data_IF_293067604685
#
_entry.id   IF_293067604685
#
_cell.length_a   1.000
_cell.length_b   1.000
_cell.length_c   1.000
_cell.angle_alpha   90.00
_cell.angle_beta   90.00
_cell.angle_gamma   90.00
#
_symmetry.space_group_name_H-M   'P 1'
#
loop_
_entity.id
_entity.type
_entity.pdbx_description
1 polymer ?
#
# COMPACT_ATOMS: atom_id res chain seq x y z
N UNK A 1 28.91 62.35 23.23
CA UNK A 1 27.91 61.99 22.53
C UNK A 1 26.95 61.16 22.94
N UNK A 2 26.68 61.25 23.87
CA UNK A 2 25.33 61.67 24.65
C UNK A 2 24.01 61.31 23.63
N UNK A 3 23.08 60.83 23.94
CA UNK A 3 22.03 59.91 23.30
C UNK A 3 21.04 59.29 24.33
N UNK A 4 20.55 59.79 25.32
CA UNK A 4 19.69 59.38 26.27
C UNK A 4 18.34 59.81 26.06
N UNK A 5 17.13 59.07 27.15
CA UNK A 5 16.38 59.39 27.55
C UNK A 5 14.43 59.30 26.29
N UNK A 6 13.25 59.07 27.35
CA UNK A 6 12.44 58.27 26.80
C UNK A 6 10.99 59.70 26.90
N UNK A 7 9.45 58.59 26.43
CA UNK A 7 8.29 58.97 27.48
C UNK A 7 7.28 58.18 27.28
N UNK A 8 7.01 57.37 28.11
CA UNK A 8 5.34 57.14 28.39
C UNK A 8 4.91 58.27 28.97
N UNK A 9 3.39 58.35 28.51
CA UNK A 9 2.54 58.92 28.82
C UNK A 9 1.51 59.22 28.21
N UNK A 10 -0.14 58.68 28.31
CA UNK A 10 -1.30 59.20 29.67
C UNK A 10 -2.43 58.74 29.27
N UNK A 11 -2.93 57.84 29.30
CA UNK A 11 -4.76 57.92 29.68
C UNK A 11 -5.28 59.15 30.32
N UNK A 12 -6.46 59.52 29.74
CA UNK A 12 -8.08 59.36 30.53
C UNK A 12 -8.68 59.32 29.84
N UNK A 13 -10.16 58.49 30.54
CA UNK A 13 -11.13 58.54 31.19
C UNK A 13 -12.57 59.15 30.10
N UNK A 14 -13.57 58.32 30.20
CA UNK A 14 -14.98 59.09 30.71
C UNK A 14 -15.29 59.24 29.05
N UNK A 15 -17.32 58.99 29.31
CA UNK A 15 -18.22 58.35 29.63
C UNK A 15 -19.52 58.18 28.89
N UNK A 16 -20.01 57.28 29.74
CA UNK A 16 -21.68 57.29 29.45
C UNK A 16 -22.29 57.10 28.16
N UNK A 17 -23.38 55.85 27.76
CA UNK A 17 -24.88 55.69 28.29
C UNK A 17 -25.36 54.90 28.00
N UNK A 18 -26.22 54.30 28.39
CA UNK A 18 -27.47 53.41 28.13
C UNK A 18 -28.63 54.43 28.82
N UNK A 19 -30.11 54.61 27.88
CA UNK A 19 -30.87 53.36 28.83
C UNK A 19 -32.53 52.81 27.77
N UNK A 20 -33.10 51.90 28.22
CA UNK A 20 -34.48 51.63 27.96
C UNK A 20 -34.85 51.37 26.74
N UNK A 21 -35.39 49.90 26.54
CA UNK A 21 -36.79 49.09 27.13
C UNK A 21 -37.74 49.71 26.84
N UNK A 22 -38.80 48.52 26.35
CA UNK A 22 -39.71 48.02 26.45
C UNK A 22 -40.65 47.79 24.68
N UNK A 23 -41.45 46.82 25.27
CA UNK A 23 -42.69 45.95 25.92
C UNK A 23 -43.15 45.08 24.67
N UNK A 24 -43.50 43.95 24.31
CA UNK A 24 -44.81 43.11 24.83
C UNK A 24 -44.78 42.02 23.98
N UNK A 25 -44.64 40.38 24.37
CA UNK A 25 -46.14 39.80 24.56
C UNK A 25 -46.71 39.13 23.22
N UNK A 26 -47.01 38.52 22.59
CA UNK A 26 -48.60 37.24 23.03
C UNK A 26 -47.74 35.82 22.85
N UNK A 27 -48.44 34.88 23.45
CA UNK A 27 -48.40 33.56 23.30
C UNK A 27 -49.32 33.21 21.92
N UNK A 28 -48.90 31.70 21.92
CA UNK A 28 -50.03 30.66 21.94
C UNK A 28 -49.40 28.84 21.18
N UNK A 29 -49.40 28.21 21.90
CA UNK A 29 -50.04 26.80 21.95
C UNK A 29 -48.86 26.07 20.54
N UNK A 30 -48.60 24.94 21.83
CA UNK A 30 -48.62 23.39 20.73
C UNK A 30 -49.10 22.64 19.77
N UNK A 31 -48.21 22.10 19.03
CA UNK A 31 -48.27 20.68 18.97
C UNK A 31 -47.07 19.92 18.44
N UNK A 32 -47.15 18.74 18.62
CA UNK A 32 -46.60 17.30 18.35
C UNK A 32 -45.69 17.40 16.65
N UNK A 33 -44.88 17.02 16.88
CA UNK A 33 -44.23 15.54 15.68
C UNK A 33 -43.09 14.83 15.93
N UNK A 34 -43.54 13.84 16.38
CA UNK A 34 -42.31 13.09 16.04
C UNK A 34 -42.12 12.64 14.53
N UNK A 35 -40.46 12.85 14.58
CA UNK A 35 -40.09 12.15 13.22
C UNK A 35 -39.42 10.84 13.05
N UNK A 36 -39.66 9.55 12.50
CA UNK A 36 -39.01 8.22 12.83
C UNK A 36 -38.00 8.59 11.49
N UNK A 37 -36.48 8.02 11.73
CA UNK A 37 -35.75 7.37 10.74
C UNK A 37 -36.55 6.91 10.11
N UNK A 38 -36.58 6.98 8.07
CA UNK A 38 -36.82 6.10 7.02
C UNK A 38 -35.17 4.89 6.93
N UNK A 39 -35.79 3.44 7.61
CA UNK A 39 -34.84 2.42 7.54
C UNK A 39 -35.83 2.21 5.75
N UNK A 40 -35.19 2.31 4.63
CA UNK A 40 -35.07 1.78 3.19
C UNK A 40 -33.99 1.88 2.38
N UNK A 41 -33.31 1.03 2.22
CA UNK A 41 -32.30 0.83 1.47
C UNK A 41 -32.62 -0.72 1.12
N UNK A 42 -33.70 -1.48 0.11
CA UNK A 42 -33.73 -2.09 -0.56
C UNK A 42 -33.05 -2.59 -1.51
N UNK A 43 -32.08 -3.13 -1.58
CA UNK A 43 -31.31 -3.96 -2.73
C UNK A 43 -31.99 -4.97 -3.56
N UNK A 44 -32.04 -4.67 -5.05
CA UNK A 44 -31.21 -5.30 -6.25
C UNK A 44 -31.20 -4.20 -7.08
N UNK A 45 -30.03 -5.45 -7.79
CA UNK A 45 -29.02 -4.49 -8.88
C UNK A 45 -28.17 -5.79 -9.28
N UNK A 46 -28.14 -6.80 -9.14
CA UNK A 46 -27.52 -7.91 -10.35
C UNK A 46 -26.81 -7.42 -11.86
N UNK A 47 -25.85 -7.04 -11.67
CA UNK A 47 -24.54 -6.36 -12.43
C UNK A 47 -23.85 -7.97 -12.80
N UNK A 48 -23.76 -8.60 -13.98
CA UNK A 48 -23.41 -9.57 -14.36
C UNK A 48 -21.81 -9.49 -14.62
N UNK A 49 -20.87 -10.01 -13.54
CA UNK A 49 -19.27 -10.14 -13.67
C UNK A 49 -19.22 -10.77 -15.08
N UNK A 50 -18.48 -10.27 -16.07
CA UNK A 50 -17.68 -11.59 -16.89
C UNK A 50 -16.55 -11.97 -16.48
N UNK A 51 -16.24 -12.97 -15.38
CA UNK A 51 -15.49 -13.21 -15.31
C UNK A 51 -14.69 -14.18 -16.03
N UNK A 52 -13.60 -13.31 -16.76
CA UNK A 52 -11.90 -13.94 -17.02
C UNK A 52 -11.36 -14.96 -16.04
N UNK A 53 -11.43 -16.34 -15.93
CA UNK A 53 -10.57 -17.05 -15.06
C UNK A 53 -9.92 -17.77 -15.78
N UNK A 54 -8.16 -16.61 -15.47
CA UNK A 54 -6.46 -17.40 -16.06
C UNK A 54 -6.59 -18.19 -14.61
N UNK A 55 -6.74 -19.38 -14.42
CA UNK A 55 -6.11 -20.60 -13.46
C UNK A 55 -4.87 -21.07 -14.03
N UNK A 56 -4.39 -20.68 -14.39
CA UNK A 56 -2.58 -21.20 -14.19
C UNK A 56 -2.34 -21.73 -13.17
N UNK A 57 -1.51 -22.88 -12.78
CA UNK A 57 -1.25 -23.51 -11.29
C UNK A 57 -0.41 -22.17 -10.69
N UNK A 58 -0.25 -21.72 -9.57
CA UNK A 58 -0.23 -20.52 -8.71
C UNK A 58 1.21 -21.31 -8.15
N UNK A 59 2.71 -21.23 -8.66
CA UNK A 59 3.67 -21.00 -7.94
C UNK A 59 3.85 -20.02 -7.16
N UNK A 60 4.19 -20.67 -5.78
CA UNK A 60 4.26 -19.39 -4.69
C UNK A 60 6.04 -19.33 -4.17
N UNK A 61 6.70 -18.31 -4.35
CA UNK A 61 8.16 -18.21 -4.07
C UNK A 61 8.14 -18.14 -2.42
N UNK A 62 8.43 -18.71 -1.57
CA UNK A 62 8.70 -18.72 -0.15
C UNK A 62 9.47 -17.66 -0.94
N UNK A 63 10.05 -16.56 -0.30
CA UNK A 63 11.03 -15.84 0.13
C UNK A 63 11.42 -16.80 1.47
N UNK A 64 12.69 -17.05 1.39
CA UNK A 64 13.38 -18.36 2.25
C UNK A 64 13.10 -18.33 3.75
N UNK A 65 12.19 -16.92 3.45
CA UNK A 65 11.50 -16.48 5.42
C UNK A 65 10.19 -17.21 5.70
N UNK A 66 10.22 -18.16 6.62
CA UNK A 66 8.93 -18.35 7.20
C UNK A 66 7.88 -17.26 7.24
N UNK A 67 6.64 -17.15 6.05
CA UNK A 67 5.69 -16.01 6.41
C UNK A 67 5.39 -16.07 7.69
N UNK A 68 4.99 -14.85 7.96
CA UNK A 68 4.25 -14.17 9.08
C UNK A 68 3.30 -15.14 9.69
N UNK A 69 2.54 -15.81 9.15
CA UNK A 69 1.27 -16.40 9.02
C UNK A 69 2.11 -17.92 9.58
N UNK A 70 2.78 -17.95 9.08
CA UNK A 70 3.32 -19.51 10.06
C UNK A 70 4.29 -19.44 11.08
N UNK A 71 4.93 -18.05 11.52
CA UNK A 71 5.00 -17.62 12.60
C UNK A 71 3.72 -17.70 14.04
N UNK A 72 2.98 -16.50 13.25
CA UNK A 72 2.06 -16.72 14.23
C UNK A 72 1.46 -18.40 14.23
N UNK A 73 1.41 -19.14 13.15
CA UNK A 73 0.63 -20.38 13.78
C UNK A 73 1.29 -21.12 14.69
N UNK A 74 2.70 -21.54 14.41
CA UNK A 74 3.87 -21.83 14.80
C UNK A 74 3.21 -21.27 16.64
N UNK A 75 3.65 -20.23 17.02
CA UNK A 75 3.28 -20.09 18.13
C UNK A 75 1.56 -20.12 19.20
N UNK A 76 1.20 -20.02 17.84
CA UNK A 76 -0.24 -20.50 18.64
C UNK A 76 -0.66 -21.93 18.73
N UNK A 77 -0.32 -23.09 17.99
CA UNK A 77 0.76 -24.09 18.17
C UNK A 77 1.13 -24.86 19.54
N UNK A 78 2.06 -23.94 19.96
CA UNK A 78 3.27 -23.85 20.55
C UNK A 78 2.35 -23.48 22.42
N UNK A 79 1.47 -22.54 22.24
CA UNK A 79 0.56 -22.39 23.67
C UNK A 79 -0.86 -23.56 23.71
N UNK A 80 -1.45 -24.14 22.45
CA UNK A 80 -1.81 -25.01 22.64
C UNK A 80 -1.66 -26.23 22.96
N UNK A 81 -0.88 -26.67 24.49
CA UNK A 81 -0.51 -27.95 24.50
C UNK A 81 -1.97 -29.16 24.08
N UNK A 82 -2.79 -29.20 24.16
CA UNK A 82 -4.40 -29.71 24.04
C UNK A 82 -3.73 -30.66 22.96
N UNK A 83 -3.47 -30.06 21.88
CA UNK A 83 -3.17 -30.86 20.48
C UNK A 83 -4.29 -30.63 19.82
N UNK A 84 -6.23 -30.11 20.33
CA UNK A 84 -6.68 -30.61 19.01
C UNK A 84 -6.67 -29.01 18.08
N UNK A 85 -6.44 -29.49 17.56
CA UNK A 85 -6.07 -28.46 15.60
C UNK A 85 -7.59 -27.67 15.86
N UNK A 86 -8.30 -28.23 16.02
CA UNK A 86 -9.96 -27.38 15.72
C UNK A 86 -10.86 -26.99 16.46
N UNK A 87 -9.85 -26.84 17.55
CA UNK A 87 -10.40 -25.86 19.28
C UNK A 87 -10.40 -24.39 18.21
N UNK A 88 -11.88 -24.11 18.61
CA UNK A 88 -11.75 -22.11 18.48
C UNK A 88 -10.53 -21.99 19.51
N UNK A 89 -9.80 -21.13 19.26
CA UNK A 89 -8.97 -19.80 19.85
C UNK A 89 -9.42 -18.66 19.86
N UNK A 90 -9.38 -17.92 20.92
CA UNK A 90 -9.22 -16.56 20.87
C UNK A 90 -7.70 -15.92 20.66
N UNK A 91 -7.37 -14.63 20.27
CA UNK A 91 -5.71 -13.96 20.13
C UNK A 91 -6.47 -12.75 20.24
N UNK A 92 -5.22 -11.88 20.88
CA UNK A 92 -5.51 -10.75 21.06
C UNK A 92 -4.03 -10.72 20.13
N UNK A 93 -4.24 -9.53 19.24
CA UNK A 93 -2.70 -8.43 18.43
C UNK A 93 -2.77 -7.41 18.95
N UNK A 94 -1.96 -6.79 19.06
CA UNK A 94 -1.65 -5.32 19.01
C UNK A 94 -0.25 -4.83 18.15
N UNK A 95 -0.85 -4.03 17.25
CA UNK A 95 -0.32 -3.86 15.71
C UNK A 95 0.17 -2.75 15.81
N UNK A 96 1.66 -2.59 15.80
CA UNK A 96 2.53 -1.10 15.91
C UNK A 96 1.60 0.18 14.71
N UNK A 97 1.21 0.26 14.67
CA UNK A 97 0.38 1.11 13.65
C UNK A 97 -1.04 2.43 13.69
N UNK A 98 0.38 3.32 13.58
CA UNK A 98 -0.76 5.32 14.03
C UNK A 98 -1.53 5.59 12.42
N UNK A 99 -2.58 5.40 12.35
CA UNK A 99 -3.66 5.63 11.28
C UNK A 99 -3.57 6.63 11.08
N UNK A 100 -3.50 7.73 12.12
CA UNK A 100 -3.95 8.97 12.08
C UNK A 100 -2.10 9.80 11.64
N UNK A 101 -0.90 9.07 12.14
CA UNK A 101 -0.12 9.93 11.42
C UNK A 101 0.33 9.28 10.13
N UNK A 102 -0.39 8.37 8.94
CA UNK A 102 -0.36 8.00 8.31
C UNK A 102 -0.97 8.92 7.46
N UNK A 103 -2.52 9.42 7.76
CA UNK A 103 -2.95 9.98 6.59
C UNK A 103 -2.63 11.41 6.90
N UNK A 104 -2.19 12.27 8.57
CA UNK A 104 -1.19 13.41 8.37
C UNK A 104 -0.04 13.78 7.36
N UNK A 105 0.70 12.12 6.94
CA UNK A 105 1.56 12.48 6.34
C UNK A 105 1.85 12.75 4.92
N UNK A 106 -0.01 12.35 4.60
CA UNK A 106 -0.31 12.14 3.09
C UNK A 106 -0.61 13.80 2.52
N UNK A 107 -0.09 13.85 1.84
CA UNK A 107 -0.03 15.92 1.68
C UNK A 107 -1.68 15.93 0.91
N UNK A 108 -2.19 14.96 0.72
CA UNK A 108 -3.61 14.87 0.03
C UNK A 108 -4.93 15.19 1.58
N UNK A 109 -4.50 14.94 2.69
CA UNK A 109 -5.10 15.31 3.22
C UNK A 109 -6.68 14.09 3.63
N UNK A 110 -7.62 13.85 4.43
CA UNK A 110 -8.51 13.26 4.65
C UNK A 110 -9.40 12.33 2.99
N UNK A 111 -8.59 12.75 2.20
CA UNK A 111 -9.50 12.94 0.86
C UNK A 111 -8.36 11.98 0.30
N UNK A 112 -7.96 10.90 0.97
CA UNK A 112 -6.73 9.56 0.54
C UNK A 112 -7.97 8.92 0.00
N UNK A 113 -8.03 8.26 -0.87
CA UNK A 113 -9.06 7.15 -1.40
C UNK A 113 -7.78 5.44 -1.15
N UNK A 114 -7.83 5.45 -0.05
CA UNK A 114 -7.34 4.00 -0.35
C UNK A 114 -7.22 2.93 -1.21
N UNK A 115 -8.53 3.38 -1.95
CA UNK A 115 -9.00 1.90 -2.83
C UNK A 115 -7.97 2.74 -4.51
N UNK A 116 -6.80 3.74 -4.31
CA UNK A 116 -6.23 4.20 -5.55
C UNK A 116 -4.77 4.12 -4.66
N UNK A 117 -4.45 3.99 -3.31
CA UNK A 117 -3.26 3.82 -2.85
C UNK A 117 -2.59 2.33 -3.44
N UNK A 118 -1.54 2.67 -3.87
CA UNK A 118 -0.63 1.66 -4.60
C UNK A 118 0.31 1.13 -3.17
N UNK A 119 0.89 -0.11 -3.18
CA UNK A 119 1.39 -0.90 -2.15
C UNK A 119 2.65 -1.70 -3.11
N UNK A 120 3.67 -1.56 -2.33
CA UNK A 120 4.56 -3.01 -2.99
C UNK A 120 4.93 -3.85 -1.58
N UNK A 121 4.87 -4.60 -2.46
CA UNK A 121 5.41 -6.33 -1.62
C UNK A 121 6.30 -6.64 -2.71
N UNK A 122 7.20 -7.47 -1.87
CA UNK A 122 8.29 -8.42 -2.40
C UNK A 122 9.81 -8.54 -1.45
N UNK A 123 10.84 -8.25 -2.53
CA UNK A 123 11.96 -8.21 -1.81
C UNK A 123 13.35 -8.21 -2.73
N UNK A 124 14.09 -6.75 -2.95
CA UNK A 124 15.41 -6.94 -3.51
C UNK A 124 13.98 -6.25 -4.80
N UNK A 125 14.91 -7.23 -5.83
CA UNK A 125 14.83 -6.81 -7.71
C UNK A 125 13.61 -7.90 -7.96
N UNK A 126 12.39 -8.13 -7.08
CA UNK A 126 11.75 -9.08 -6.99
C UNK A 126 10.45 -8.20 -6.56
N UNK A 127 9.73 -7.33 -6.86
CA UNK A 127 8.75 -6.56 -6.27
C UNK A 127 7.13 -6.54 -7.24
N UNK A 128 6.33 -6.61 -6.22
CA UNK A 128 4.98 -6.31 -7.15
C UNK A 128 4.32 -4.68 -6.75
N UNK A 129 3.75 -3.75 -7.39
CA UNK A 129 3.17 -3.23 -7.11
C UNK A 129 1.84 -3.12 -7.75
N UNK A 130 1.04 -2.89 -6.49
CA UNK A 130 -0.47 -3.05 -6.90
C UNK A 130 -1.36 -2.47 -5.80
N UNK A 131 -3.12 -1.68 -6.02
CA UNK A 131 -3.57 -1.36 -4.75
C UNK A 131 -3.80 -2.56 -4.07
N UNK A 132 -4.08 -1.55 -2.82
CA UNK A 132 -4.06 -2.80 -1.84
C UNK A 132 -5.28 -3.49 -1.41
N UNK A 133 -6.10 -3.43 -2.11
CA UNK A 133 -7.73 -4.17 -2.90
C UNK A 133 -7.25 -5.44 -3.25
N UNK A 134 -6.71 -5.02 -4.66
CA UNK A 134 -5.92 -6.07 -5.71
C UNK A 134 -4.97 -7.02 -5.06
N UNK A 135 -4.01 -6.78 -4.76
CA UNK A 135 -3.41 -7.51 -3.45
C UNK A 135 -3.61 -8.20 -2.92
N UNK A 136 -4.58 -8.09 -1.75
CA UNK A 136 -5.36 -8.53 -0.73
C UNK A 136 -6.32 -9.77 -1.61
N UNK A 137 -7.02 -9.38 -2.71
CA UNK A 137 -8.04 -9.89 -3.41
C UNK A 137 -6.99 -10.92 -4.10
N UNK A 138 -5.44 -11.32 -4.55
CA UNK A 138 -4.70 -11.67 -4.93
C UNK A 138 -4.32 -12.75 -3.92
N UNK A 139 -4.10 -12.62 -2.92
CA UNK A 139 -2.96 -13.30 -2.24
C UNK A 139 -4.13 -14.23 -1.12
N UNK A 140 -4.92 -13.46 -0.75
CA UNK A 140 -6.19 -13.90 -0.08
C UNK A 140 -7.71 -13.82 -0.62
N UNK A 141 -7.86 -14.78 -1.27
CA UNK A 141 -9.17 -14.50 -2.53
C UNK A 141 -10.44 -15.01 -1.74
N UNK A 142 -10.59 -15.46 -0.45
CA UNK A 142 -11.34 -15.62 0.59
C UNK A 142 -12.11 -14.72 1.46
N UNK A 143 -10.93 -14.01 1.72
CA UNK A 143 -11.04 -13.27 2.86
C UNK A 143 -10.32 -11.66 2.79
N UNK A 144 -9.52 -11.63 1.81
CA UNK A 144 -8.73 -10.52 1.64
C UNK A 144 -9.79 -9.25 1.40
N UNK A 145 -10.44 -9.47 0.35
CA UNK A 145 -11.63 -8.18 -0.24
C UNK A 145 -12.30 -7.93 0.75
N UNK A 146 -12.86 -8.73 1.70
CA UNK A 146 -13.83 -8.25 1.93
C UNK A 146 -12.88 -7.77 3.43
N UNK A 147 -12.02 -8.35 3.76
CA UNK A 147 -11.06 -7.58 5.11
C UNK A 147 -10.67 -6.19 4.73
N UNK A 148 -10.34 -6.09 3.38
CA UNK A 148 -9.95 -4.92 3.06
C UNK A 148 -10.88 -3.73 3.05
N UNK A 149 -12.53 -4.20 2.69
CA UNK A 149 -13.49 -2.98 2.69
C UNK A 149 -13.99 -2.76 3.83
N UNK A 150 -13.68 -3.38 5.41
CA UNK A 150 -14.05 -3.33 6.19
C UNK A 150 -12.38 -2.43 7.14
N UNK A 151 -11.61 -2.88 6.73
CA UNK A 151 -10.57 -1.67 7.21
C UNK A 151 -10.42 -0.21 6.30
N UNK A 152 -10.91 -0.22 5.50
CA UNK A 152 -11.08 1.22 4.36
C UNK A 152 -11.95 1.57 4.91
N UNK A 153 -13.18 0.89 4.78
CA UNK A 153 -14.21 2.28 5.62
C UNK A 153 -14.21 2.64 6.84
N UNK A 154 -13.55 1.79 7.79
CA UNK A 154 -13.61 2.27 9.34
C UNK A 154 -12.25 2.99 9.08
N UNK A 155 -10.95 3.06 8.71
CA UNK A 155 -10.06 4.33 8.90
C UNK A 155 -10.72 5.68 8.38
N UNK A 156 -11.30 5.49 7.28
CA UNK A 156 -12.02 6.86 7.05
C UNK A 156 -12.82 7.37 7.64
N UNK A 157 -13.35 6.49 8.69
CA UNK A 157 -14.09 7.24 9.66
C UNK A 157 -12.91 7.83 10.96
N UNK A 158 -13.18 8.52 11.00
CA UNK A 158 -12.51 9.22 11.99
C UNK A 158 -12.27 9.11 13.20
N UNK A 159 -13.74 8.47 13.63
CA UNK A 159 -14.25 7.88 15.05
C UNK A 159 -13.49 6.39 15.35
N UNK A 160 -12.59 6.75 16.19
CA UNK A 160 -12.22 5.18 16.90
C UNK A 160 -13.33 4.57 17.16
N UNK A 161 -13.49 3.61 16.91
CA UNK A 161 -15.05 2.19 16.94
C UNK A 161 -14.51 1.02 16.85
N UNK A 162 -15.20 -0.13 17.74
CA UNK A 162 -14.56 -1.24 17.95
C UNK A 162 -15.85 -1.66 16.37
N UNK A 163 -15.24 -2.36 15.63
CA UNK A 163 -16.08 -3.14 14.36
C UNK A 163 -15.86 -4.55 14.77
N UNK A 164 -16.87 -5.56 13.93
CA UNK A 164 -16.13 -6.66 14.10
C UNK A 164 -17.27 -7.42 12.16
N UNK A 165 -15.88 -8.24 11.96
CA UNK A 165 -16.26 -8.87 11.03
C UNK A 165 -16.12 -10.55 11.15
N UNK A 166 -16.86 -10.93 10.39
CA UNK A 166 -17.53 -12.55 10.43
C UNK A 166 -17.12 -13.00 8.88
N UNK A 167 -16.77 -14.40 9.12
CA UNK A 167 -15.96 -14.89 8.11
C UNK A 167 -17.12 -16.14 8.04
N UNK A 168 -17.74 -16.29 6.95
CA UNK A 168 -18.72 -17.54 6.80
C UNK A 168 -17.73 -18.46 6.18
N UNK A 169 -18.39 -19.92 6.65
CA UNK A 169 -17.56 -21.07 6.34
C UNK A 169 -17.71 -21.97 7.43
N UNK A 170 -17.01 -23.81 7.00
CA UNK A 170 -16.94 -24.45 8.17
C UNK A 170 -15.49 -24.03 9.26
N UNK A 171 -15.63 -23.66 10.12
CA UNK A 171 -14.89 -22.90 11.34
C UNK A 171 -14.63 -21.39 12.16
N UNK A 172 -15.58 -20.74 10.86
CA UNK A 172 -15.82 -19.52 11.13
C UNK A 172 -15.59 -18.96 11.91
N UNK A 173 -14.63 -17.76 11.72
CA UNK A 173 -13.77 -16.58 12.42
C UNK A 173 -14.80 -15.21 12.92
N UNK A 174 -14.63 -14.95 13.97
CA UNK A 174 -15.05 -13.63 14.28
C UNK A 174 -13.91 -13.03 14.76
N UNK A 175 -13.72 -11.56 13.78
CA UNK A 175 -12.57 -11.26 13.89
C UNK A 175 -13.48 -9.42 14.36
N UNK A 176 -12.70 -9.43 15.80
CA UNK A 176 -13.27 -7.86 15.95
C UNK A 176 -12.29 -7.03 16.17
N UNK A 177 -11.71 -6.27 15.25
CA UNK A 177 -10.64 -4.79 15.12
C UNK A 177 -11.36 -3.77 16.31
N UNK A 178 -10.21 -3.20 17.20
CA UNK A 178 -10.25 -2.02 17.70
C UNK A 178 -9.57 -1.63 17.74
N UNK A 179 -9.46 -0.36 16.89
CA UNK A 179 -8.58 0.74 17.28
C UNK A 179 -8.65 1.82 18.74
N UNK A 180 -7.72 1.02 19.50
CA UNK A 180 -7.46 1.60 20.62
C UNK A 180 -6.43 2.63 20.61
N UNK A 181 -6.67 3.59 20.76
CA UNK A 181 -5.72 4.91 21.08
C UNK A 181 -5.45 4.32 22.99
N UNK A 182 -4.11 3.57 23.49
CA UNK A 182 -3.71 3.38 24.24
C UNK A 182 -3.01 4.62 25.18
N UNK A 183 -3.67 5.72 25.46
CA UNK A 183 -2.61 6.30 26.21
C UNK A 183 -2.65 6.59 27.64
N UNK A 184 -1.59 5.68 28.09
CA UNK A 184 -1.29 5.38 29.20
C UNK A 184 -0.71 6.92 30.06
N UNK A 185 0.65 7.42 29.13
CA UNK A 185 1.32 8.36 29.33
C UNK A 185 1.47 9.62 28.27
N UNK A 186 1.35 10.50 28.72
CA UNK A 186 1.26 11.55 28.18
C UNK A 186 2.09 12.42 27.70
N UNK A 187 3.11 11.63 27.05
CA UNK A 187 4.06 11.60 26.34
C UNK A 187 4.32 10.95 25.15
N UNK A 188 3.45 9.88 25.02
CA UNK A 188 3.32 8.83 24.01
C UNK A 188 2.69 8.78 22.93
N UNK A 189 2.70 9.85 21.84
CA UNK A 189 1.43 9.84 20.96
C UNK A 189 1.43 8.48 20.01
N UNK A 190 1.30 7.47 20.68
CA UNK A 190 1.10 5.99 19.80
C UNK A 190 0.27 5.37 19.80
N UNK A 191 -0.30 5.77 18.58
CA UNK A 191 -1.89 4.89 18.35
C UNK A 191 -1.73 3.23 17.92
N UNK A 192 -2.05 2.33 18.52
CA UNK A 192 -2.24 0.99 18.43
C UNK A 192 -3.41 0.23 17.70
N UNK A 193 -3.21 -0.57 16.78
CA UNK A 193 -4.24 -0.88 16.40
C UNK A 193 -4.69 -2.81 16.97
N UNK A 194 -5.25 -2.62 18.22
CA UNK A 194 -5.83 -3.79 18.54
C UNK A 194 -7.04 -4.76 18.22
N UNK A 195 -6.54 -5.77 18.46
CA UNK A 195 -7.48 -6.83 17.19
C UNK A 195 -7.84 -8.56 18.23
N UNK A 196 -8.90 -8.41 18.45
CA UNK A 196 -9.54 -10.02 18.96
C UNK A 196 -10.06 -10.80 18.19
N UNK A 197 -9.10 -11.47 17.21
CA UNK A 197 -9.33 -12.86 16.62
C UNK A 197 -9.83 -13.97 17.39
N UNK A 198 -10.83 -14.35 16.93
CA UNK A 198 -11.64 -16.19 17.31
C UNK A 198 -12.22 -16.68 16.41
N UNK A 199 -11.52 -18.10 16.62
CA UNK A 199 -11.97 -19.23 15.43
C UNK A 199 -11.03 -20.13 15.21
N UNK A 200 -10.74 -21.10 14.37
CA UNK A 200 -9.99 -21.68 14.04
C UNK A 200 -8.42 -21.26 13.83
N UNK A 201 -7.34 -21.50 14.20
CA UNK A 201 -6.34 -21.42 14.25
C UNK A 201 -5.82 -21.43 13.03
N UNK A 202 -5.46 -21.78 11.92
CA UNK A 202 -5.28 -21.31 10.59
C UNK A 202 -5.88 -19.79 10.34
N UNK A 203 -6.76 -19.83 10.37
CA UNK A 203 -8.04 -18.90 9.88
C UNK A 203 -7.44 -17.52 10.77
N UNK A 204 -7.44 -17.58 11.97
CA UNK A 204 -6.45 -16.63 12.97
C UNK A 204 -5.83 -16.10 12.13
N UNK A 205 -4.29 -16.98 12.39
CA UNK A 205 -3.09 -16.51 12.10
C UNK A 205 -2.91 -15.99 10.70
N UNK A 206 -4.10 -16.27 9.78
CA UNK A 206 -4.17 -16.11 8.00
C UNK A 206 -4.61 -14.38 8.19
N UNK A 207 -5.76 -13.70 9.02
CA UNK A 207 -6.17 -13.18 9.03
C UNK A 207 -5.28 -12.09 10.00
N UNK A 208 -4.51 -12.26 11.08
CA UNK A 208 -3.50 -11.68 11.62
C UNK A 208 -2.43 -11.24 10.38
N UNK A 209 -1.90 -12.27 9.69
CA UNK A 209 -0.87 -11.91 8.79
C UNK A 209 -1.68 -10.97 7.44
N UNK A 210 -2.23 -10.68 7.01
CA UNK A 210 -3.38 -10.03 6.49
C UNK A 210 -3.42 -8.48 6.86
N UNK A 211 -3.97 -8.10 7.81
CA UNK A 211 -3.95 -6.74 9.02
C UNK A 211 -2.47 -6.55 9.01
N UNK A 212 -1.45 -7.51 9.44
CA UNK A 212 0.10 -7.12 9.21
C UNK A 212 0.88 -6.68 8.21
N UNK A 213 0.68 -6.81 7.14
CA UNK A 213 0.55 -6.87 5.54
C UNK A 213 -0.01 -5.33 5.18
N UNK A 214 -1.50 -5.32 5.64
CA UNK A 214 -2.35 -3.63 5.15
C UNK A 214 -1.29 -2.97 6.01
N UNK A 215 -0.96 -3.21 7.50
CA UNK A 215 -0.46 -1.89 8.44
C UNK A 215 0.72 -1.79 8.09
N UNK A 216 1.65 -2.20 7.75
CA UNK A 216 3.01 -2.38 7.02
C UNK A 216 2.93 -1.70 5.64
N UNK A 217 2.15 -1.53 4.84
CA UNK A 217 2.05 -1.06 3.48
C UNK A 217 1.27 0.30 3.96
N UNK A 218 0.63 0.53 4.85
CA UNK A 218 0.26 1.73 5.25
C UNK A 218 1.01 2.70 6.59
N UNK A 219 1.75 2.28 6.79
CA UNK A 219 2.05 3.18 8.25
C UNK A 219 3.33 4.26 7.77
N UNK A 220 3.45 4.93 8.80
CA UNK A 220 4.58 6.11 8.10
C UNK A 220 5.58 5.72 8.28
N UNK A 221 6.49 6.41 6.83
CA UNK A 221 7.66 5.95 6.80
C UNK A 221 8.46 7.06 7.88
N UNK A 222 9.66 6.43 8.95
CA UNK A 222 10.59 7.23 9.60
C UNK A 222 11.29 7.80 8.80
N UNK A 223 11.60 7.72 7.16
CA UNK A 223 12.83 8.58 6.25
C UNK A 223 11.72 8.35 4.84
N UNK A 224 12.71 9.84 4.81
CA UNK A 224 12.03 9.74 2.72
C UNK A 224 13.13 8.70 2.07
N UNK A 225 12.65 8.11 1.63
CA UNK A 225 13.18 7.27 0.23
C UNK A 225 12.03 5.69 0.60
N UNK A 226 13.13 4.77 -0.56
CA UNK A 226 12.38 3.96 -0.49
C UNK A 226 12.53 2.87 0.62
N UNK A 227 12.21 2.29 1.54
CA UNK A 227 12.36 1.31 2.54
C UNK A 227 11.71 -0.48 2.37
N UNK A 228 12.62 -1.07 2.74
CA UNK A 228 11.60 -2.47 3.10
C UNK A 228 11.03 -2.46 4.56
N UNK A 229 10.18 -3.15 4.51
CA UNK A 229 9.48 -3.07 6.05
C UNK A 229 8.72 -4.83 5.90
N UNK A 230 9.83 -5.62 7.24
CA UNK A 230 9.81 -6.47 7.58
C UNK A 230 8.71 -6.61 9.01
N UNK A 231 7.18 -7.10 8.67
CA UNK A 231 6.37 -7.55 9.78
C UNK A 231 7.08 -8.38 11.09
N UNK A 232 6.89 -8.50 12.22
CA UNK A 232 7.26 -9.43 12.83
C UNK A 232 6.59 -9.63 13.75
N UNK A 233 6.80 -10.83 14.72
CA UNK A 233 5.91 -11.40 16.03
C UNK A 233 6.50 -11.61 17.09
N UNK A 234 6.51 -10.79 18.07
CA UNK A 234 6.39 -11.11 19.49
C UNK A 234 5.45 -11.41 20.34
N UNK A 235 5.58 -12.18 21.24
CA UNK A 235 4.83 -13.01 22.17
C UNK A 235 4.79 -12.16 23.85
N UNK A 236 4.16 -11.81 24.24
CA UNK A 236 3.66 -10.86 25.46
C UNK A 236 3.31 -12.12 26.86
N UNK A 237 4.04 -12.82 27.32
CA UNK A 237 3.64 -13.82 28.27
C UNK A 237 3.10 -12.71 29.51
N UNK A 238 1.75 -12.60 29.50
CA UNK A 238 0.87 -12.47 30.66
C UNK A 238 1.12 -13.78 31.40
N UNK A 239 2.25 -13.54 32.27
CA UNK A 239 2.02 -13.81 33.75
C UNK A 239 1.61 -12.63 34.31
N UNK A 240 0.45 -13.01 35.52
CA UNK A 240 0.13 -12.08 36.50
C UNK A 240 -1.37 -11.70 35.97
N UNK A 241 -1.96 -12.40 36.05
CA UNK A 241 -3.23 -12.04 37.18
C UNK A 241 -4.04 -12.74 38.05
N UNK A 242 -3.85 -12.76 39.07
CA UNK A 242 -4.39 -13.62 40.66
C UNK A 242 -5.68 -13.66 40.67
N UNK A 243 -6.93 -13.70 39.55
CA UNK A 243 -8.05 -13.46 39.71
C UNK A 243 -8.45 -14.48 38.49
N UNK A 244 -9.05 -15.61 39.48
CA UNK A 244 -9.21 -17.26 38.81
C UNK A 244 -10.79 -17.38 38.02
N UNK A 245 -10.48 -16.78 36.89
CA UNK A 245 -11.68 -16.70 35.48
C UNK A 245 -10.98 -16.77 34.32
N UNK A 246 -10.26 -18.39 34.10
CA UNK A 246 -10.10 -18.58 32.89
C UNK A 246 -10.77 -18.58 31.49
N UNK A 247 -10.51 -17.34 30.99
CA UNK A 247 -9.98 -16.94 29.94
C UNK A 247 -8.44 -16.96 29.45
N UNK A 248 -7.58 -18.29 29.14
CA UNK A 248 -6.29 -17.92 28.40
C UNK A 248 -6.03 -17.19 26.99
N UNK A 249 -6.39 -16.31 26.95
CA UNK A 249 -6.49 -15.49 25.73
C UNK A 249 -5.10 -15.18 25.69
N UNK A 250 -4.10 -15.49 24.33
CA UNK A 250 -3.41 -15.42 23.64
C UNK A 250 -3.01 -13.66 23.42
N UNK A 251 -1.81 -13.24 23.73
CA UNK A 251 -1.09 -11.68 23.33
C UNK A 251 -0.26 -12.15 22.42
N UNK A 252 -0.36 -11.19 20.94
CA UNK A 252 0.62 -10.97 20.37
C UNK A 252 0.75 -9.84 20.08
N UNK A 253 2.29 -9.28 20.10
CA UNK A 253 2.35 -7.82 19.38
C UNK A 253 3.16 -8.23 18.05
N UNK A 254 2.75 -7.67 17.40
CA UNK A 254 3.04 -7.48 15.47
C UNK A 254 3.54 -5.96 15.33
N UNK A 255 5.12 -5.82 15.42
CA UNK A 255 5.90 -4.95 15.28
C UNK A 255 6.67 -5.43 13.62
N UNK A 256 7.29 -4.11 13.32
CA UNK A 256 7.99 -4.31 11.85
C UNK A 256 9.58 -3.52 12.02
N UNK A 257 10.50 -4.11 11.29
CA UNK A 257 11.93 -3.81 11.16
C UNK A 257 11.46 -3.49 9.93
N UNK A 258 12.08 -1.78 10.22
CA UNK A 258 12.28 -0.83 8.64
C UNK A 258 13.75 -1.49 8.15
N UNK A 259 14.19 -1.33 7.14
CA UNK A 259 15.94 -1.16 6.61
C UNK A 259 15.68 -0.26 5.09
N UNK A 260 16.56 0.44 5.20
CA UNK A 260 16.96 1.30 4.44
C UNK A 260 17.11 0.95 3.10
N UNK A 261 16.67 0.92 2.30
CA UNK A 261 17.20 0.67 0.83
C UNK A 261 18.50 1.55 0.54
N UNK A 262 19.85 1.35 1.02
CA UNK A 262 20.67 2.33 0.50
C UNK A 262 21.38 1.74 -1.14
N UNK A 263 22.12 2.83 -1.43
CA UNK A 263 22.56 2.94 -2.79
C UNK A 263 23.43 1.92 -3.62
N UNK A 264 24.02 1.04 -2.45
CA UNK A 264 24.78 -0.31 -3.34
C UNK A 264 23.30 -1.48 -3.34
N UNK A 265 22.02 -1.29 -2.68
CA UNK A 265 20.71 -1.90 -3.22
C UNK A 265 20.28 -1.35 -4.25
N UNK A 266 20.63 0.06 -4.80
CA UNK A 266 19.84 0.24 -6.02
C UNK A 266 20.89 0.52 -7.16
N UNK A 267 22.30 -0.30 -6.95
CA UNK A 267 23.07 -0.69 -8.52
C UNK A 267 22.82 -2.29 -8.94
N UNK A 268 21.96 -2.62 -7.76
CA UNK A 268 21.92 -4.18 -8.51
C UNK A 268 20.83 -4.10 -9.18
N UNK A 269 20.92 -4.95 -10.92
CA UNK A 269 20.86 -5.04 -11.74
C UNK A 269 18.95 -5.39 -12.06
N UNK A 270 18.87 -4.34 -13.10
CA UNK A 270 17.11 -4.85 -12.87
C UNK A 270 16.38 -4.28 -11.83
N UNK A 271 16.85 -2.58 -11.38
CA UNK A 271 15.94 -2.18 -10.05
C UNK A 271 16.00 -0.81 -10.71
N UNK A 272 16.09 0.13 -11.95
CA UNK A 272 15.95 0.90 -12.88
C UNK A 272 14.39 1.24 -12.14
N UNK A 273 13.84 0.27 -11.94
CA UNK A 273 12.28 1.07 -11.32
C UNK A 273 11.91 1.58 -9.99
N UNK A 274 13.20 1.61 -9.36
CA UNK A 274 13.63 2.32 -7.82
C UNK A 274 12.94 3.63 -7.85
N UNK A 275 13.46 4.92 -9.28
CA UNK A 275 13.35 5.70 -9.63
C UNK A 275 11.97 6.04 -9.38
N UNK A 276 10.62 5.42 -9.81
CA UNK A 276 9.37 5.83 -9.40
C UNK A 276 9.10 6.29 -7.95
N UNK A 277 9.55 5.42 -7.27
CA UNK A 277 9.43 5.34 -5.47
C UNK A 277 10.36 6.52 -4.75
N UNK A 278 11.52 6.47 -5.37
CA UNK A 278 12.51 6.75 -4.33
C UNK A 278 12.08 8.40 -4.03
N UNK A 279 11.69 9.38 -4.58
CA UNK A 279 11.21 10.65 -4.63
C UNK A 279 9.90 10.44 -3.65
N UNK A 280 9.49 9.57 -3.55
CA UNK A 280 7.59 9.38 -3.11
C UNK A 280 7.59 9.36 -1.74
N UNK A 281 7.36 9.95 -0.61
CA UNK A 281 7.08 10.11 0.85
C UNK A 281 6.38 9.07 1.21
N UNK A 282 7.05 8.06 2.23
CA UNK A 282 6.44 6.75 2.50
C UNK A 282 6.04 5.52 1.71
N UNK A 283 7.17 5.43 0.60
CA UNK A 283 6.60 4.55 -0.06
C UNK A 283 8.16 3.08 0.71
N UNK A 284 7.15 2.03 0.00
CA UNK A 284 7.70 1.02 1.36
C UNK A 284 7.57 -0.18 0.37
N UNK A 285 8.44 -1.45 0.29
CA UNK A 285 8.32 -2.52 0.01
C UNK A 285 7.80 -3.64 1.28
N UNK A 286 7.09 -3.78 1.30
CA UNK A 286 6.23 -5.37 2.28
C UNK A 286 7.20 -6.25 1.94
N UNK A 287 7.84 -6.65 3.21
CA UNK A 287 8.63 -8.50 2.76
C UNK A 287 8.04 -9.41 3.72
N UNK A 288 8.31 -10.64 2.94
CA UNK A 288 7.75 -11.94 3.52
C UNK A 288 6.79 -11.97 3.16
N UNK A 289 5.68 -11.68 1.93
CA UNK A 289 4.41 -11.84 1.40
C UNK A 289 4.49 -12.45 0.15
N UNK A 290 3.91 -13.60 -0.12
CA UNK A 290 4.23 -14.20 -1.43
C UNK A 290 3.25 -12.88 -2.41
N UNK A 291 4.01 -13.06 -3.58
CA UNK A 291 3.86 -12.89 -5.06
C UNK A 291 3.61 -13.72 -6.04
N UNK A 292 2.57 -13.10 -7.03
CA UNK A 292 2.70 -14.19 -8.20
C UNK A 292 4.06 -14.31 -8.67
N UNK A 293 4.48 -15.62 -8.68
CA UNK A 293 5.74 -16.32 -9.13
C UNK A 293 5.42 -16.55 -10.72
N UNK A 294 5.95 -16.33 -11.76
CA UNK A 294 6.06 -16.51 -12.71
C UNK A 294 6.51 -17.64 -13.38
N UNK A 295 5.71 -18.42 -14.18
CA UNK A 295 6.75 -19.59 -15.06
C UNK A 295 7.26 -18.53 -15.48
N UNK A 296 8.61 -18.64 -15.45
CA UNK A 296 9.94 -17.86 -16.60
C UNK A 296 9.25 -17.88 -18.10
N UNK A 297 9.12 -16.93 -18.39
CA UNK A 297 9.39 -16.43 -19.83
C UNK A 297 10.11 -17.35 -20.44
N UNK A 298 9.81 -18.27 -22.03
CA UNK A 298 10.57 -18.85 -22.48
C UNK A 298 10.82 -17.77 -24.14
N UNK A 299 11.64 -16.92 -24.04
CA UNK A 299 12.66 -15.65 -24.77
C UNK A 299 13.75 -17.20 -25.15
N UNK A 300 13.49 -17.15 -26.77
CA UNK A 300 14.92 -17.72 -27.18
C UNK A 300 15.31 -18.92 -26.73
N UNK A 301 13.96 -20.17 -26.06
CA UNK A 301 14.45 -21.32 -25.52
C UNK A 301 15.22 -21.06 -24.33
N UNK A 302 15.19 -20.23 -23.36
CA UNK A 302 15.76 -19.80 -22.08
C UNK A 302 14.60 -19.15 -21.23
N UNK A 303 14.03 -20.06 -20.18
CA UNK A 303 13.27 -19.44 -19.25
C UNK A 303 14.40 -18.24 -18.58
N UNK A 304 14.08 -17.35 -18.61
CA UNK A 304 14.67 -16.36 -17.90
C UNK A 304 13.11 -15.67 -17.07
N UNK A 305 13.52 -16.03 -15.13
CA UNK A 305 12.67 -15.59 -14.48
C UNK A 305 12.62 -13.85 -14.29
N UNK A 306 11.70 -13.97 -14.49
CA UNK A 306 10.72 -13.00 -14.18
C UNK A 306 11.18 -11.42 -13.34
N UNK A 307 11.80 -10.70 -13.21
CA UNK A 307 12.72 -9.98 -11.92
C UNK A 307 12.18 -8.42 -12.78
N UNK A 308 12.79 -7.51 -11.51
CA UNK A 308 11.91 -6.43 -11.80
C UNK A 308 10.84 -5.96 -11.17
N UNK A 309 10.22 -4.93 -11.11
CA UNK A 309 9.00 -4.30 -10.93
C UNK A 309 7.71 -4.85 -11.25
N UNK A 310 7.16 -5.77 -11.18
CA UNK A 310 5.32 -5.93 -11.61
C UNK A 310 5.16 -5.32 -11.37
N UNK A 311 3.97 -4.41 -12.12
CA UNK A 311 3.12 -3.36 -12.29
C UNK A 311 1.71 -3.28 -12.90
N UNK A 312 0.73 -2.85 -12.24
CA UNK A 312 -0.52 -3.11 -13.56
C UNK A 312 -0.64 -1.63 -14.35
N UNK A 313 -1.45 -1.79 -15.38
CA UNK A 313 -1.51 -0.30 -16.56
C UNK A 313 -1.91 0.81 -15.57
N UNK A 314 -3.02 0.27 -14.81
CA UNK A 314 -3.72 1.46 -13.89
C UNK A 314 -2.86 2.47 -12.80
N UNK A 315 -1.61 1.72 -12.41
CA UNK A 315 -0.82 2.18 -11.63
C UNK A 315 0.24 2.94 -12.82
N UNK A 316 0.90 2.26 -13.57
CA UNK A 316 1.94 2.97 -14.49
C UNK A 316 0.92 4.58 -14.81
N UNK A 317 -0.19 4.70 -15.34
CA UNK A 317 -1.07 5.59 -15.73
C UNK A 317 -1.37 6.74 -14.92
N UNK A 318 -1.49 6.07 -13.38
CA UNK A 318 -1.56 6.82 -12.27
C UNK A 318 -0.31 7.95 -11.96
N UNK A 319 0.99 7.00 -11.59
CA UNK A 319 2.08 7.64 -11.71
C UNK A 319 2.76 8.74 -12.89
N UNK A 320 2.07 8.63 -13.89
CA UNK A 320 2.19 9.57 -15.27
C UNK A 320 2.10 11.01 -14.46
N UNK A 321 0.90 11.21 -14.03
CA UNK A 321 0.71 12.42 -13.72
C UNK A 321 0.34 13.74 -14.65
N UNK A 322 0.61 13.09 -15.69
CA UNK A 322 0.64 14.45 -16.83
C UNK A 322 -0.40 13.81 -18.16
N UNK A 323 -1.22 14.96 -18.73
CA UNK A 323 -2.51 14.39 -19.69
C UNK A 323 -1.77 14.32 -20.97
N UNK A 324 -0.67 14.00 -21.26
CA UNK A 324 0.24 14.25 -22.24
C UNK A 324 -0.24 12.64 -23.12
N UNK A 325 -0.63 12.81 -24.19
CA UNK A 325 -1.26 11.35 -25.05
C UNK A 325 0.04 10.06 -24.66
N UNK A 326 -0.14 8.87 -24.64
CA UNK A 326 0.70 8.38 -24.57
C UNK A 326 0.67 8.18 -26.18
N UNK A 327 1.78 8.34 -26.69
CA UNK A 327 2.45 8.65 -28.14
C UNK A 327 2.42 7.33 -28.97
N UNK A 328 1.33 7.06 -30.11
CA UNK A 328 1.12 6.18 -30.20
C UNK A 328 1.82 6.05 -31.87
N UNK A 329 3.02 5.60 -32.00
CA UNK A 329 3.96 6.01 -33.43
C UNK A 329 3.32 5.50 -34.21
N UNK A 330 3.48 6.34 -35.47
CA UNK A 330 2.91 6.11 -36.93
C UNK A 330 3.76 4.73 -37.53
N UNK A 331 4.64 4.81 -36.81
CA UNK A 331 4.62 2.96 -37.06
C UNK A 331 5.45 1.86 -36.35
N UNK A 332 4.55 1.84 -35.77
CA UNK A 332 4.14 0.63 -34.47
C UNK A 332 5.19 -0.44 -34.51
N UNK A 333 5.48 -1.16 -36.42
CA UNK A 333 6.98 -2.23 -35.96
C UNK A 333 7.93 -1.60 -35.56
N UNK A 334 8.73 -0.94 -35.66
CA UNK A 334 10.17 -0.32 -35.49
C UNK A 334 10.08 0.52 -33.82
N UNK A 335 8.78 0.82 -34.04
CA UNK A 335 9.13 2.33 -32.39
C UNK A 335 9.04 1.61 -31.53
N UNK A 336 9.58 2.22 -30.31
CA UNK A 336 9.30 2.18 -28.88
C UNK A 336 7.83 2.08 -28.52
N UNK A 337 7.18 1.98 -27.50
CA UNK A 337 5.70 2.20 -26.71
C UNK A 337 7.13 3.42 -25.83
N UNK A 338 6.57 4.45 -25.83
CA UNK A 338 6.88 5.40 -24.56
C UNK A 338 5.71 6.01 -23.62
N UNK A 339 5.56 5.51 -22.38
CA UNK A 339 4.64 6.18 -21.61
C UNK A 339 5.85 7.14 -21.01
N UNK A 340 5.28 8.66 -20.88
CA UNK A 340 6.22 9.86 -20.43
C UNK A 340 4.62 10.27 -19.64
N UNK A 341 6.22 10.41 -18.40
CA UNK A 341 5.69 10.79 -16.84
C UNK A 341 6.16 11.95 -16.17
N UNK A 342 6.33 13.09 -15.56
CA UNK A 342 6.45 14.30 -15.03
C UNK A 342 7.95 14.31 -15.18
N UNK A 343 8.98 13.28 -14.41
CA UNK A 343 10.54 12.98 -14.50
C UNK A 343 11.02 11.76 -14.68
N UNK A 344 10.11 11.43 -15.77
CA UNK A 344 10.83 10.07 -16.39
C UNK A 344 10.20 9.25 -17.59
N UNK A 345 10.45 8.15 -18.33
CA UNK A 345 10.06 7.77 -19.59
C UNK A 345 10.57 6.26 -19.00
N UNK A 346 8.76 5.59 -19.37
CA UNK A 346 8.62 3.70 -19.37
C UNK A 346 9.11 3.85 -21.26
N UNK A 347 9.99 3.41 -21.51
CA UNK A 347 10.22 2.51 -22.93
C UNK A 347 10.33 1.26 -23.07
N UNK A 348 9.43 0.65 -23.73
CA UNK A 348 9.06 -1.14 -24.05
C UNK A 348 10.42 -1.04 -24.46
N UNK A 349 11.00 -2.54 -24.43
CA UNK A 349 11.94 -3.27 -24.73
C UNK A 349 11.67 -4.48 -25.66
N UNK A 350 10.69 -5.14 -24.51
CA UNK A 350 9.94 -6.43 -25.28
C UNK A 350 8.85 -6.63 -25.18
N UNK A 351 7.44 -6.57 -26.47
CA UNK A 351 6.46 -6.61 -26.20
C UNK A 351 5.73 -7.96 -26.86
N UNK A 352 5.48 -8.63 -25.83
CA UNK A 352 5.30 -9.72 -26.29
C UNK A 352 4.10 -11.13 -25.45
N UNK A 353 3.59 -11.98 -26.02
CA UNK A 353 2.45 -12.98 -25.78
C UNK A 353 1.96 -12.53 -24.39
N UNK A 354 1.05 -11.47 -23.73
CA UNK A 354 0.58 -10.87 -22.85
C UNK A 354 1.56 -10.38 -21.62
N UNK A 355 2.93 -9.67 -22.12
CA UNK A 355 3.71 -9.33 -21.12
C UNK A 355 4.81 -8.13 -22.03
N UNK A 356 4.88 -7.10 -21.43
CA UNK A 356 5.10 -5.91 -21.74
C UNK A 356 6.72 -5.62 -20.45
N UNK A 357 7.40 -5.51 -21.18
CA UNK A 357 8.99 -4.84 -20.49
C UNK A 357 9.33 -3.74 -20.86
N UNK A 358 9.58 -2.82 -19.72
CA UNK A 358 9.68 -1.78 -19.41
C UNK A 358 11.32 -1.06 -19.24
N UNK A 359 12.11 -0.20 -19.74
CA UNK A 359 12.94 0.27 -19.21
C UNK A 359 12.87 1.68 -18.60
N UNK A 360 13.15 1.75 -17.40
CA UNK A 360 12.92 3.33 -16.96
C UNK A 360 13.73 4.57 -17.46
N UNK A 361 13.81 5.54 -17.73
CA UNK A 361 14.89 6.61 -17.47
C UNK A 361 14.12 7.62 -17.16
N UNK A 362 14.59 7.91 -15.71
CA UNK A 362 14.63 9.10 -15.19
C UNK A 362 15.55 10.55 -15.46
N UNK A 363 14.36 11.65 -15.36
CA UNK A 363 15.17 12.96 -16.19
C UNK A 363 15.06 13.85 -14.54
N UNK A 364 16.31 13.88 -14.02
CA UNK A 364 16.48 14.46 -12.90
C UNK A 364 16.42 15.90 -13.10
N UNK A 365 16.96 16.42 -14.39
CA UNK A 365 17.31 18.02 -14.66
C UNK A 365 16.49 18.71 -15.29
N UNK A 366 15.93 20.31 -14.93
CA UNK A 366 14.61 20.69 -15.60
C UNK A 366 15.62 21.51 -16.68
N UNK A 367 16.88 21.16 -16.95
CA UNK A 367 17.35 21.43 -18.39
C UNK A 367 17.05 20.94 -19.82
N UNK A 368 16.31 21.19 -20.27
CA UNK A 368 15.98 21.33 -21.87
C UNK A 368 16.70 20.37 -22.74
N UNK A 369 17.14 19.06 -22.42
CA UNK A 369 17.73 18.21 -22.98
C UNK A 369 16.41 17.18 -24.16
N UNK A 370 16.01 17.54 -24.83
CA UNK A 370 15.21 17.27 -25.90
C UNK A 370 15.81 15.69 -26.09
N UNK A 371 14.40 14.82 -25.30
CA UNK A 371 14.75 13.28 -25.15
C UNK A 371 14.70 12.92 -27.22
N UNK A 372 15.25 12.35 -27.68
CA UNK A 372 15.77 12.03 -28.81
C UNK A 372 15.05 10.48 -28.97
N UNK A 373 13.81 10.19 -29.59
CA UNK A 373 13.05 9.41 -29.66
C UNK A 373 13.62 8.49 -31.01
N UNK A 374 13.98 9.10 -31.46
CA UNK A 374 15.03 8.16 -32.91
C UNK A 374 16.09 7.60 -32.42
N UNK A 375 16.73 7.53 -31.28
CA UNK A 375 18.07 6.76 -30.77
C UNK A 375 17.18 5.43 -30.07
N UNK A 376 16.30 5.61 -29.74
CA UNK A 376 15.88 4.32 -28.68
C UNK A 376 15.74 3.11 -29.47
N UNK A 377 16.27 1.89 -28.67
CA UNK A 377 16.90 0.29 -29.72
C UNK A 377 15.17 -0.04 -29.39
N UNK A 378 15.22 -0.53 -30.89
CA UNK A 378 13.89 -1.24 -31.60
C UNK A 378 13.59 -1.98 -30.39
N UNK A 379 12.18 -2.08 -30.01
CA UNK A 379 11.71 -2.80 -29.03
C UNK A 379 11.80 -4.55 -29.41
N UNK A 380 11.38 -5.34 -28.97
CA UNK A 380 11.59 -7.03 -29.63
C UNK A 380 10.20 -7.33 -29.53
N UNK A 381 9.35 -7.35 -30.58
CA UNK A 381 7.62 -7.18 -31.07
C UNK A 381 7.30 -8.62 -31.58
N UNK A 382 6.48 -9.29 -30.76
CA UNK A 382 6.17 -10.48 -31.27
C UNK A 382 5.02 -10.22 -32.40
N UNK A 383 4.80 -11.24 -33.50
CA UNK A 383 4.12 -11.01 -34.47
C UNK A 383 2.33 -10.73 -33.68
N UNK A 384 2.33 -11.42 -32.63
CA UNK A 384 0.70 -11.43 -31.81
C UNK A 384 0.45 -10.31 -31.01
N UNK A 385 1.31 -9.26 -30.58
CA UNK A 385 1.26 -8.31 -29.77
C UNK A 385 -0.22 -7.08 -30.39
N UNK A 386 -1.26 -7.01 -30.11
CA UNK A 386 -2.03 -5.77 -29.92
C UNK A 386 -1.93 -4.84 -28.78
N UNK A 387 -1.57 -3.54 -29.60
CA UNK A 387 -1.65 -2.50 -29.21
C UNK A 387 -2.62 -1.56 -28.48
N UNK A 388 -3.74 -2.16 -28.56
CA UNK A 388 -5.50 -1.77 -28.17
C UNK A 388 -5.93 -2.77 -26.75
N UNK A 389 -4.79 -3.81 -26.61
CA UNK A 389 -5.21 -4.58 -25.66
C UNK A 389 -3.52 -4.29 -24.21
N UNK A 390 -3.07 -3.18 -24.47
CA UNK A 390 -2.15 -2.83 -23.73
C UNK A 390 -2.19 -2.74 -22.37
N UNK A 391 -3.65 -2.55 -21.62
CA UNK A 391 -3.98 -2.57 -20.62
C UNK A 391 -4.56 -3.74 -19.97
N UNK A 392 -4.67 -5.16 -20.82
CA UNK A 392 -4.77 -6.63 -20.20
C UNK A 392 -2.98 -7.21 -20.14
N UNK A 393 -2.30 -6.75 -20.45
CA UNK A 393 -0.85 -7.10 -20.85
C UNK A 393 -0.52 -6.91 -19.39
N UNK A 394 0.63 -7.70 -18.51
CA UNK A 394 1.41 -7.85 -17.85
C UNK A 394 2.83 -6.80 -17.96
N UNK A 395 3.15 -5.70 -16.57
CA UNK A 395 3.82 -5.23 -16.91
C UNK A 395 5.00 -5.12 -15.96
N UNK A 396 6.47 -5.56 -16.47
CA UNK A 396 7.39 -5.30 -15.79
C UNK A 396 8.44 -4.12 -16.48
N UNK A 397 8.97 -3.93 -15.26
CA UNK A 397 10.00 -2.45 -14.91
C UNK A 397 11.22 -3.01 -14.37
N UNK A 398 12.35 -2.78 -15.17
CA UNK A 398 13.48 -3.39 -15.14
C UNK A 398 13.92 -4.68 -15.16
N UNK A 399 12.77 -5.09 -15.87
CA UNK A 399 12.99 -6.71 -16.09
C UNK A 399 14.10 -7.14 -16.96
N UNK A 400 14.57 -6.15 -17.58
CA UNK A 400 15.68 -6.58 -18.42
C UNK A 400 16.91 -5.54 -18.47
N UNK A 401 17.21 -4.68 -17.77
CA UNK A 401 18.10 -3.50 -17.46
C UNK A 401 19.25 -4.44 -16.86
N UNK A 402 19.95 -5.04 -17.32
CA UNK A 402 21.07 -5.52 -16.77
C UNK A 402 22.02 -5.86 -17.85
N UNK A 403 21.45 -5.97 -19.28
CA UNK A 403 21.86 -7.00 -20.80
C UNK A 403 22.70 -5.39 -21.59
N UNK A 404 22.51 -4.31 -21.50
CA UNK A 404 22.79 -3.24 -22.56
C UNK A 404 22.71 -1.82 -22.06
N UNK A 405 23.63 -1.19 -21.20
CA UNK A 405 23.62 0.32 -20.51
C UNK A 405 23.65 0.86 -22.40
N UNK A 406 22.84 1.72 -22.53
CA UNK A 406 22.84 2.39 -23.35
C UNK A 406 23.11 4.21 -23.60
N UNK A 407 24.77 4.03 -23.82
CA UNK A 407 25.14 5.58 -23.80
C UNK A 407 24.45 6.47 -24.51
N UNK A 408 24.03 7.69 -24.27
CA UNK A 408 23.62 8.52 -25.76
C UNK A 408 24.85 9.93 -25.58
N UNK A 409 26.34 9.29 -26.24
CA UNK A 409 27.41 10.46 -26.28
C UNK A 409 26.91 11.15 -27.58
N UNK A 410 27.04 12.43 -27.45
CA UNK A 410 26.66 13.43 -28.62
C UNK A 410 25.75 13.36 -29.19
N UNK A 411 24.38 12.61 -29.10
CA UNK A 411 23.74 12.73 -30.02
C UNK A 411 23.78 10.76 -30.90
N UNK A 412 24.76 10.22 -30.52
CA UNK A 412 24.53 8.88 -30.87
C UNK A 412 24.63 7.97 -29.92
N UNK A 413 23.86 7.07 -30.45
CA UNK A 413 23.53 5.91 -29.42
C UNK A 413 24.90 5.03 -29.23
N UNK A 414 25.56 4.80 -28.05
CA UNK A 414 26.87 3.33 -28.34
C UNK A 414 26.60 2.81 -27.58
N UNK A 415 26.22 1.61 -27.80
CA UNK A 415 26.58 0.19 -27.25
C UNK A 415 27.48 -0.11 -26.21
N UNK A 416 27.73 0.01 -24.94
CA UNK A 416 29.08 0.04 -24.07
C UNK A 416 28.52 -1.25 -22.99
N UNK A 417 29.35 -2.57 -23.31
CA UNK A 417 29.38 -3.49 -21.82
C UNK A 417 30.17 -2.17 -20.89
N UNK A 418 29.50 -2.40 -19.70
CA UNK A 418 30.59 -1.63 -18.69
C UNK A 418 30.00 -2.51 -17.50
N UNK A 419 31.12 -3.98 -17.30
CA UNK A 419 31.62 -3.92 -15.92
C UNK A 419 33.10 -3.94 -15.61
N UNK A 420 33.55 -2.90 -15.15
CA UNK A 420 34.33 -3.29 -14.34
C UNK A 420 34.19 -2.76 -12.62
N UNK A 421 35.10 -3.81 -11.52
CA UNK A 421 34.75 -3.55 -10.56
C UNK A 421 34.80 -2.15 -9.85
#
# INVERSE_FOLDING_TARGET
MSGSFPAQTGSPLASTKAPSSKDKSSSTKTRSSSSAFPSEFSSSGFLSEGSVTQSGPRTWVPGRESTLEKRILRKIRQHNDRGDTDAKIIVNFVIDFDHDQYIKSHKKGADTDLNWAYTLTGFRNIVQASTALDYMSQTWPQTGARLYSYLDLRLRQSSYHRFRVQFAGNGGANITVHLDKETPDLEAETCHLSITASGHQNLVASVASQIAWFCGAFRKSPEDGLIYCKPTVSETLHFDSSDSSSDDSMRFNIGYIDTPIDGSDLDVPRTCWNGLFIDQPHSRIVCGYPIRVQPGYAFNSTSVPLTGLEITWKIIMRIREDETPVGRPQNLATTPVVVHGKCFFLISKVLNKGVVFWHLERRCDHEGSEFRLDNLPRPEVSSDFDFDQLENYRHFIGGECGVRKLFVIEGRLQEGFTCPD
#
